data_IF_184103166282
#
_entry.id   IF_184103166282
#
_cell.length_a   1.000
_cell.length_b   1.000
_cell.length_c   1.000
_cell.angle_alpha   90.00
_cell.angle_beta   90.00
_cell.angle_gamma   90.00
#
_symmetry.space_group_name_H-M   'P 1'
#
loop_
_entity.id
_entity.type
_entity.pdbx_description
1 polymer ?
#
# COMPACT_ATOMS: atom_id res chain seq x y z
N UNK A 1 -9.20 26.32 1.72
CA UNK A 1 -9.41 25.61 0.45
C UNK A 1 -8.22 25.38 -0.08
N UNK A 2 -8.12 24.29 -0.95
CA UNK A 2 -6.70 23.40 -1.41
C UNK A 2 -6.48 24.96 -3.15
N UNK A 3 -5.31 24.94 -2.75
CA UNK A 3 -4.83 25.50 -4.15
C UNK A 3 -4.82 25.02 -5.38
N UNK A 4 -4.77 25.48 -6.17
CA UNK A 4 -4.73 24.59 -7.66
C UNK A 4 -3.84 23.55 -7.92
N UNK A 5 -2.77 23.58 -7.39
CA UNK A 5 -1.32 22.66 -7.56
C UNK A 5 -2.04 21.42 -6.28
N UNK A 6 -1.96 21.48 -5.39
CA UNK A 6 -2.39 20.87 -4.24
C UNK A 6 -3.70 19.80 -4.57
N UNK A 7 -4.58 19.93 -5.28
CA UNK A 7 -5.60 20.01 -6.20
C UNK A 7 -5.44 19.00 -7.35
N UNK A 8 -3.93 19.35 -7.83
CA UNK A 8 -3.19 18.50 -8.96
C UNK A 8 -2.43 17.42 -8.51
N UNK A 9 -1.79 17.40 -7.36
CA UNK A 9 -1.28 16.66 -6.43
C UNK A 9 -1.88 15.60 -6.33
N UNK A 10 -3.06 15.86 -5.62
CA UNK A 10 -4.07 14.51 -5.12
C UNK A 10 -4.43 13.83 -6.11
N UNK A 11 -4.93 14.30 -7.43
CA UNK A 11 -5.52 13.71 -8.87
C UNK A 11 -4.59 13.01 -8.67
N UNK A 12 -2.85 13.42 -9.32
CA UNK A 12 -1.92 12.40 -9.82
C UNK A 12 -1.67 11.14 -7.85
N UNK A 13 -1.74 11.93 -7.03
CA UNK A 13 -1.59 10.70 -6.20
C UNK A 13 -2.85 9.21 -6.30
N UNK A 14 -4.38 9.72 -6.65
CA UNK A 14 -5.59 9.19 -6.93
C UNK A 14 -5.30 8.72 -8.55
N UNK A 15 -4.06 8.58 -8.95
CA UNK A 15 -3.86 8.10 -10.42
C UNK A 15 -3.04 6.53 -10.28
N UNK A 16 -1.68 7.43 -9.28
CA UNK A 16 -0.95 6.29 -8.91
C UNK A 16 -1.16 5.29 -8.05
N UNK A 17 -2.45 5.70 -6.92
CA UNK A 17 -3.22 4.52 -6.50
C UNK A 17 -3.76 3.46 -8.00
N UNK A 18 -3.86 3.55 -8.65
CA UNK A 18 -4.53 2.64 -9.70
C UNK A 18 -3.37 1.91 -10.04
N UNK A 19 -2.13 2.75 -10.61
CA UNK A 19 -0.74 1.84 -10.55
C UNK A 19 -0.37 0.81 -9.91
N UNK A 20 -0.42 1.18 -8.17
CA UNK A 20 -0.16 0.42 -6.86
C UNK A 20 -1.10 -0.60 -7.10
N UNK A 21 -2.63 -0.54 -6.84
CA UNK A 21 -3.68 -1.50 -6.81
C UNK A 21 -3.60 -2.98 -7.75
N UNK A 22 -2.83 -2.41 -9.24
CA UNK A 22 -2.40 -3.37 -10.21
C UNK A 22 -1.34 -4.36 -9.58
N UNK A 23 -0.43 -3.59 -9.47
CA UNK A 23 0.80 -4.44 -8.90
C UNK A 23 0.37 -5.05 -8.00
N UNK A 24 -0.57 -4.87 -6.49
CA UNK A 24 -0.57 -5.67 -5.49
C UNK A 24 -1.75 -6.57 -5.86
N UNK A 25 -2.46 -6.56 -6.74
CA UNK A 25 -3.51 -7.30 -7.70
C UNK A 25 -2.69 -8.68 -8.27
N UNK A 26 -1.46 -8.13 -9.45
CA UNK A 26 -0.35 -9.17 -9.62
C UNK A 26 0.41 -10.03 -8.87
N UNK A 27 1.11 -9.20 -7.66
CA UNK A 27 0.99 -10.35 -6.59
C UNK A 27 0.52 -10.68 -5.85
N UNK A 28 -0.90 -10.69 -5.12
CA UNK A 28 -1.46 -11.49 -5.17
C UNK A 28 -2.32 -12.81 -5.88
N UNK A 29 -2.19 -12.38 -6.90
CA UNK A 29 -2.13 -13.68 -8.09
C UNK A 29 -1.08 -14.53 -7.60
N UNK A 30 0.16 -14.02 -8.14
CA UNK A 30 1.24 -15.06 -7.74
C UNK A 30 1.63 -15.88 -6.09
N UNK A 31 0.92 -14.71 -5.38
CA UNK A 31 0.98 -15.22 -4.04
C UNK A 31 -0.04 -16.58 -4.09
N UNK A 32 -1.02 -17.16 -4.09
CA UNK A 32 -2.04 -17.76 -4.37
C UNK A 32 -1.39 -19.08 -5.40
N UNK A 33 -0.23 -18.47 -6.46
CA UNK A 33 0.66 -19.64 -7.22
C UNK A 33 1.42 -20.22 -5.95
N UNK A 34 1.85 -20.00 -5.04
CA UNK A 34 2.96 -20.68 -4.40
C UNK A 34 2.61 -21.38 -3.58
N UNK A 35 1.49 -21.68 -3.13
CA UNK A 35 0.86 -22.80 -2.64
C UNK A 35 0.99 -24.21 -3.55
N UNK A 36 2.05 -23.85 -4.70
CA UNK A 36 1.89 -25.19 -5.26
C UNK A 36 2.58 -26.61 -5.07
N UNK A 37 3.40 -27.39 -5.31
CA UNK A 37 3.80 -28.70 -5.35
C UNK A 37 5.48 -28.10 -5.04
N UNK A 38 6.19 -28.90 -3.89
CA UNK A 38 7.28 -28.51 -3.60
C UNK A 38 8.43 -28.35 -4.51
N UNK A 39 8.43 -29.14 -5.50
CA UNK A 39 9.33 -28.39 -6.77
C UNK A 39 9.06 -27.21 -7.46
N UNK A 40 8.01 -26.57 -7.55
CA UNK A 40 7.96 -25.86 -8.56
C UNK A 40 7.62 -24.12 -7.25
N UNK A 41 7.45 -24.27 -6.02
CA UNK A 41 7.54 -23.27 -5.26
C UNK A 41 8.50 -22.10 -5.01
N UNK A 42 9.69 -22.60 -5.32
CA UNK A 42 11.17 -21.98 -5.16
C UNK A 42 11.34 -20.71 -6.65
N UNK A 43 10.85 -21.89 -7.66
CA UNK A 43 10.48 -20.56 -8.62
C UNK A 43 9.48 -19.77 -8.85
N UNK A 44 8.55 -20.26 -8.02
CA UNK A 44 7.24 -19.22 -7.50
C UNK A 44 7.28 -18.19 -6.56
N UNK A 45 8.04 -18.43 -5.75
CA UNK A 45 8.58 -17.93 -5.02
C UNK A 45 9.46 -16.89 -5.21
N UNK A 46 10.55 -17.01 -6.08
CA UNK A 46 11.08 -16.14 -7.10
C UNK A 46 10.79 -15.13 -7.94
N UNK A 47 9.85 -15.65 -8.61
CA UNK A 47 8.75 -14.62 -8.96
C UNK A 47 7.87 -13.64 -8.78
N UNK A 48 7.72 -14.36 -7.11
CA UNK A 48 6.80 -13.19 -6.58
C UNK A 48 7.64 -12.27 -5.61
N UNK A 49 8.83 -12.87 -5.70
CA UNK A 49 10.00 -11.70 -5.12
C UNK A 49 10.24 -10.63 -6.08
N UNK A 50 10.66 -11.50 -7.13
CA UNK A 50 10.61 -9.99 -8.48
C UNK A 50 9.84 -9.08 -8.22
N UNK A 51 8.32 -9.28 -8.07
CA UNK A 51 7.37 -8.46 -7.82
C UNK A 51 7.60 -7.73 -6.98
N UNK A 52 7.68 -8.23 -5.93
CA UNK A 52 7.81 -7.90 -4.14
C UNK A 52 8.91 -6.41 -4.66
N UNK A 53 9.99 -7.06 -4.77
CA UNK A 53 11.12 -6.09 -4.98
C UNK A 53 11.01 -5.08 -6.03
N UNK A 54 9.71 -4.85 -6.91
CA UNK A 54 9.18 -3.61 -7.56
C UNK A 54 8.46 -2.62 -6.76
N UNK A 55 7.38 -3.62 -5.97
CA UNK A 55 6.33 -3.46 -5.18
C UNK A 55 6.78 -1.82 -3.94
N UNK A 56 7.89 -2.30 -3.36
CA UNK A 56 8.28 -2.04 -2.30
C UNK A 56 9.03 -0.39 -2.28
N UNK A 57 10.23 -0.18 -3.17
CA UNK A 57 10.23 0.66 -3.57
C UNK A 57 9.36 1.84 -4.14
N UNK A 58 8.59 1.33 -5.18
CA UNK A 58 7.74 1.78 -5.44
C UNK A 58 6.28 2.42 -4.40
N UNK A 59 5.84 1.52 -3.54
CA UNK A 59 5.47 2.10 -1.92
C UNK A 59 5.98 2.83 -1.24
N UNK A 60 7.63 3.18 -1.35
CA UNK A 60 8.33 3.74 -0.44
C UNK A 60 8.26 5.37 -0.70
N UNK A 61 8.04 5.55 -2.37
CA UNK A 61 8.23 6.85 -3.11
C UNK A 61 6.93 7.62 -2.81
N UNK A 62 5.91 6.28 -3.10
CA UNK A 62 4.93 7.04 -2.92
C UNK A 62 4.12 7.39 -1.41
N UNK A 63 4.46 6.88 -0.23
CA UNK A 63 4.53 7.38 0.84
C UNK A 63 5.26 8.75 1.21
N UNK A 64 6.64 8.78 0.74
CA UNK A 64 7.29 9.88 0.54
C UNK A 64 6.66 11.41 -0.40
N UNK A 65 5.82 11.02 -1.27
CA UNK A 65 5.56 11.98 -1.68
C UNK A 65 4.31 12.70 -0.51
N UNK A 66 3.50 12.11 -0.44
CA UNK A 66 2.51 12.23 0.55
C UNK A 66 3.02 12.91 2.11
N UNK A 67 4.11 12.15 2.59
CA UNK A 67 4.57 12.58 3.75
C UNK A 67 5.26 14.05 4.20
N UNK A 68 6.75 13.90 2.95
CA UNK A 68 7.53 14.58 3.20
C UNK A 68 7.33 15.36 1.92
N UNK A 69 7.05 15.26 0.79
CA UNK A 69 6.37 16.29 -0.46
C UNK A 69 4.87 17.14 -0.02
N UNK A 70 4.28 17.02 1.19
CA UNK A 70 3.68 17.84 1.67
C UNK A 70 2.17 17.22 1.72
N UNK A 71 2.13 16.69 0.42
CA UNK A 71 0.53 16.38 0.60
C UNK A 71 -0.13 16.48 1.74
N UNK A 72 0.26 15.42 2.76
CA UNK A 72 -0.66 15.40 3.66
C UNK A 72 -0.38 16.69 4.71
N UNK A 73 0.41 17.36 4.80
CA UNK A 73 0.46 18.96 5.59
C UNK A 73 -0.53 19.74 4.86
N UNK A 74 -0.25 20.20 3.54
CA UNK A 74 -1.28 21.30 2.77
C UNK A 74 -3.01 20.69 2.73
N UNK A 75 -3.22 19.32 3.02
CA UNK A 75 -4.83 18.92 3.45
C UNK A 75 -4.70 19.30 4.70
N UNK A 76 -4.25 18.76 5.95
CA UNK A 76 -4.21 19.63 7.15
C UNK A 76 -4.60 21.29 7.24
N UNK A 77 -3.39 21.57 6.64
CA UNK A 77 -3.61 23.21 6.45
C UNK A 77 -5.51 23.92 6.04
N UNK A 78 -5.37 23.16 5.11
CA UNK A 78 -6.62 23.56 4.13
C UNK A 78 -8.20 22.38 4.64
N UNK A 79 -7.56 21.53 5.33
CA UNK A 79 -8.82 21.31 6.29
C UNK A 79 -8.41 20.43 7.73
N UNK A 80 -8.55 21.45 8.61
CA UNK A 80 -8.11 20.60 9.90
C UNK A 80 -8.81 20.01 10.59
N UNK A 81 -10.01 19.62 10.06
CA UNK A 81 -10.61 18.25 10.82
C UNK A 81 -10.23 16.74 10.19
N UNK A 82 -9.71 17.06 9.83
CA UNK A 82 -8.84 15.45 8.88
C UNK A 82 -7.61 15.69 9.59
N UNK A 83 -7.32 16.05 10.63
CA UNK A 83 -6.36 15.88 11.30
C UNK A 83 -5.68 14.50 11.79
N UNK A 84 -6.99 14.58 12.46
CA UNK A 84 -6.42 12.49 12.96
C UNK A 84 -6.78 11.75 11.94
N UNK A 85 -7.31 11.93 11.10
CA UNK A 85 -7.51 10.86 9.85
C UNK A 85 -6.23 10.67 9.16
N UNK A 86 -5.17 11.73 8.97
CA UNK A 86 -4.06 11.88 7.91
C UNK A 86 -2.76 11.42 9.20
N UNK A 87 -3.40 11.45 10.34
CA UNK A 87 -2.41 10.75 11.82
C UNK A 87 -2.20 9.28 11.41
N UNK A 88 -3.27 9.00 11.63
CA UNK A 88 -3.72 7.58 11.38
C UNK A 88 -3.48 6.64 10.10
N UNK A 89 -3.57 7.33 9.09
CA UNK A 89 -2.94 7.34 7.55
C UNK A 89 -1.64 6.99 7.60
N UNK A 90 -0.61 7.92 8.42
CA UNK A 90 0.69 8.02 8.46
C UNK A 90 1.01 6.77 9.02
N UNK A 91 0.35 6.74 10.52
CA UNK A 91 0.94 5.38 11.29
C UNK A 91 0.42 4.17 10.32
N UNK A 92 -0.48 3.90 9.48
CA UNK A 92 -0.38 2.94 8.77
C UNK A 92 0.39 2.63 7.21
N UNK A 93 1.32 3.90 7.05
CA UNK A 93 2.41 3.55 6.28
C UNK A 93 3.39 2.71 7.04
N UNK A 94 4.00 2.96 7.84
CA UNK A 94 5.17 2.25 8.62
C UNK A 94 4.53 0.93 8.86
N UNK A 95 3.62 0.64 9.07
CA UNK A 95 2.95 -0.80 9.41
C UNK A 95 2.83 -1.39 8.03
N UNK A 96 2.36 -0.62 7.15
CA UNK A 96 2.38 -1.71 5.78
C UNK A 96 4.02 -1.65 5.19
N UNK A 97 4.75 -1.29 5.31
CA UNK A 97 6.24 -0.89 4.71
C UNK A 97 6.99 -2.37 5.72
N UNK A 98 6.61 -2.50 7.05
CA UNK A 98 7.19 -3.58 7.51
C UNK A 98 6.43 -4.78 7.31
N UNK A 99 5.23 -4.76 7.07
CA UNK A 99 4.62 -6.14 6.44
C UNK A 99 5.08 -6.38 5.54
N UNK A 100 4.99 -5.64 4.27
CA UNK A 100 5.74 -6.00 3.09
C UNK A 100 7.48 -6.19 3.23
N UNK A 101 8.30 -5.58 4.00
CA UNK A 101 9.61 -6.25 4.40
C UNK A 101 9.91 -8.07 5.15
N UNK A 102 8.41 -7.82 5.88
CA UNK A 102 8.31 -9.10 6.69
C UNK A 102 7.78 -10.21 4.93
N UNK A 103 7.12 -9.90 4.42
CA UNK A 103 6.62 -10.72 3.62
C UNK A 103 7.95 -11.01 2.40
N UNK A 104 8.48 -9.77 1.71
CA UNK A 104 10.18 -10.14 1.66
C UNK A 104 10.62 -10.61 2.03
N UNK A 105 11.08 -11.02 3.26
CA UNK A 105 11.90 -11.47 4.26
C UNK A 105 11.71 -13.36 4.17
N UNK A 106 10.18 -13.51 3.78
CA UNK A 106 9.82 -15.19 3.81
C UNK A 106 9.69 -15.38 2.30
N UNK A 107 9.53 -14.58 1.43
CA UNK A 107 9.04 -15.30 0.24
C UNK A 107 11.13 -15.26 -0.11
N UNK A 108 12.15 -14.48 0.18
CA UNK A 108 13.11 -14.88 -0.29
C UNK A 108 13.97 -15.75 0.35
N UNK A 109 13.71 -16.53 1.42
CA UNK A 109 13.33 -17.79 2.15
C UNK A 109 13.13 -18.93 1.35
N UNK A 110 12.06 -18.58 0.65
CA UNK A 110 11.36 -19.55 0.29
C UNK A 110 11.54 -19.80 -1.42
N UNK A 111 12.62 -18.64 -1.67
CA UNK A 111 13.17 -19.07 -3.37
C UNK A 111 14.42 -19.31 -2.99
N UNK A 112 15.07 -19.33 -1.85
CA UNK A 112 16.06 -19.80 -1.42
C UNK A 112 16.18 -21.68 -1.25
N UNK A 113 14.85 -22.21 -0.36
CA UNK A 113 14.74 -23.44 -0.05
C UNK A 113 16.49 -24.39 0.61
N UNK A 114 16.05 -24.09 1.90
CA UNK A 114 17.35 -25.12 2.65
C UNK A 114 15.97 -25.42 3.87
N UNK A 115 15.09 -24.93 4.16
CA UNK A 115 14.20 -25.57 5.09
C UNK A 115 13.02 -24.65 6.33
N UNK A 116 12.46 -23.68 5.35
CA UNK A 116 11.38 -22.64 5.88
C UNK A 116 10.08 -23.58 5.45
N UNK A 117 9.34 -23.22 6.69
CA UNK A 117 7.81 -23.64 6.66
C UNK A 117 6.87 -22.74 6.45
N UNK A 118 5.85 -23.84 4.74
CA UNK A 118 5.14 -22.49 4.39
C UNK A 118 3.83 -21.99 5.60
N UNK A 119 3.88 -22.43 6.76
CA UNK A 119 2.94 -21.84 7.65
C UNK A 119 2.75 -20.33 7.67
N UNK A 120 1.73 -19.79 7.26
CA UNK A 120 1.55 -18.57 7.54
C UNK A 120 1.48 -17.77 6.84
N UNK A 121 2.27 -18.18 5.24
CA UNK A 121 2.86 -16.89 4.32
C UNK A 121 1.07 -16.66 3.41
N UNK A 122 0.62 -17.01 3.36
CA UNK A 122 -0.82 -16.89 2.38
C UNK A 122 -1.60 -15.93 3.60
N UNK A 123 -1.73 -16.89 5.01
CA UNK A 123 -2.30 -15.79 5.48
C UNK A 123 -1.83 -14.22 6.03
N UNK A 124 -0.53 -13.97 5.83
CA UNK A 124 0.42 -13.27 6.59
C UNK A 124 0.16 -12.53 4.76
N UNK A 125 -0.08 -12.72 4.15
CA UNK A 125 -0.45 -11.99 2.17
C UNK A 125 -1.91 -11.76 2.41
N UNK A 126 -2.65 -12.13 2.41
CA UNK A 126 -4.05 -11.80 2.93
C UNK A 126 -4.59 -10.60 4.12
N UNK A 127 -3.51 -10.97 4.81
CA UNK A 127 -3.71 -9.55 5.66
C UNK A 127 -3.28 -8.75 5.43
N UNK A 128 -2.13 -8.70 4.68
CA UNK A 128 -1.29 -7.41 3.96
C UNK A 128 -2.33 -6.40 3.65
N UNK A 129 -2.60 -7.23 2.07
CA UNK A 129 -3.45 -7.11 1.04
C UNK A 129 -5.10 -6.58 1.33
N UNK A 130 -5.15 -6.95 2.59
CA UNK A 130 -7.04 -6.35 3.25
C UNK A 130 -6.53 -4.75 4.07
N UNK A 131 -5.04 -5.27 4.93
CA UNK A 131 -5.05 -3.80 5.22
C UNK A 131 -4.65 -2.65 4.10
N UNK A 132 -4.24 -3.01 3.17
CA UNK A 132 -3.51 -2.14 1.85
C UNK A 132 -4.87 -1.39 1.03
N UNK A 133 -5.84 -2.31 0.89
CA UNK A 133 -7.45 -2.43 0.45
C UNK A 133 -8.08 -1.17 1.36
N UNK A 134 -8.18 -1.35 2.69
CA UNK A 134 -8.56 -0.79 3.36
C UNK A 134 -7.84 0.69 3.81
N UNK A 135 -6.48 0.57 3.74
CA UNK A 135 -5.83 1.79 3.66
C UNK A 135 -5.76 3.01 2.71
N UNK A 136 -6.17 2.32 1.47
CA UNK A 136 -6.27 3.05 0.08
C UNK A 136 -7.45 3.56 0.12
N UNK A 137 -9.00 3.08 0.64
CA UNK A 137 -10.44 3.08 0.82
C UNK A 137 -10.01 4.24 1.61
N UNK A 138 -9.81 4.73 2.76
CA UNK A 138 -9.48 5.63 3.40
C UNK A 138 -8.77 6.91 3.06
N UNK A 139 -7.79 6.97 2.21
CA UNK A 139 -6.79 7.66 1.82
C UNK A 139 -7.98 8.24 0.76
N UNK A 140 -8.45 7.42 -0.46
CA UNK A 140 -9.16 7.59 -1.55
C UNK A 140 -10.90 9.00 -0.43
N UNK A 141 -11.33 8.50 0.47
CA UNK A 141 -12.09 9.19 1.15
C UNK A 141 -11.86 10.30 1.44
N UNK A 142 -10.45 10.56 2.39
CA UNK A 142 -10.23 12.11 2.67
C UNK A 142 -9.77 12.89 1.44
N UNK A 143 -9.25 12.07 0.01
CA UNK A 143 -9.27 13.08 -0.72
C UNK A 143 -10.27 13.77 -1.47
N UNK A 144 -11.16 12.73 -1.94
CA UNK A 144 -12.47 13.39 -2.82
C UNK A 144 -13.15 14.41 -1.41
N UNK A 145 -13.34 14.23 -0.08
CA UNK A 145 -13.50 15.00 0.94
C UNK A 145 -13.03 16.22 0.93
N UNK A 146 -11.91 16.50 0.74
CA UNK A 146 -10.91 17.76 1.06
C UNK A 146 -11.10 18.20 -0.96
N UNK A 147 -11.37 17.65 -1.66
CA UNK A 147 -11.44 17.79 -3.06
C UNK A 147 -12.72 18.54 -3.25
N UNK A 148 -13.46 17.74 -2.58
CA UNK A 148 -15.26 18.35 -3.05
C UNK A 148 -15.78 19.81 -2.05
N UNK A 149 -14.74 19.59 -0.97
CA UNK A 149 -15.07 20.95 -0.23
C UNK A 149 -16.03 20.39 1.31
N UNK A 150 -16.68 19.16 1.03
CA UNK A 150 -18.19 18.42 1.81
C UNK A 150 -17.35 17.82 2.70
N UNK A 151 -16.68 18.25 3.98
CA UNK A 151 -17.19 17.43 5.26
C UNK A 151 -18.51 16.95 5.32
N UNK A 152 -19.24 16.06 5.92
CA UNK A 152 -20.36 15.65 6.01
C UNK A 152 -21.51 16.56 6.17
N UNK A 153 -21.95 17.34 5.60
CA UNK A 153 -23.16 17.88 5.89
C UNK A 153 -23.86 17.85 6.65
N UNK A 154 -24.21 18.17 8.30
CA UNK A 154 -25.57 18.81 9.21
C UNK A 154 -25.95 18.96 8.31
N UNK A 155 -27.16 17.62 7.83
CA UNK A 155 -28.55 17.64 7.50
C UNK A 155 -29.34 17.51 8.60
#
# INVERSE_FOLDING_TARGET
MLKKNDKAMIRRTLEEHQNLRKQWAEIEEKAAQVRATREEMGRKAGELLEKLNQLIPDMEAHFRIEETEGLHREIIEAAPHCTHKVESLLSQHAELLKALGELHGITASLAELTQCSQTGLYDRMTRLFATFRRHEAEERTLFLEVLEGEGPGLA
#
